data_IF_150982645538
#
_entry.id   IF_150982645538
#
_cell.length_a   1.000
_cell.length_b   1.000
_cell.length_c   1.000
_cell.angle_alpha   90.00
_cell.angle_beta   90.00
_cell.angle_gamma   90.00
#
_symmetry.space_group_name_H-M   'P 1'
#
loop_
_entity.id
_entity.type
_entity.pdbx_description
1 polymer ?
#
# COMPACT_ATOMS: atom_id res chain seq x y z
N UNK A 1 8.14 -1.33 12.00
CA UNK A 1 7.42 0.03 11.69
C UNK A 1 5.93 0.06 12.19
N UNK A 2 5.63 0.45 13.08
CA UNK A 2 3.90 0.35 13.49
C UNK A 2 3.23 0.96 12.36
N UNK A 3 3.23 1.33 11.22
CA UNK A 3 2.82 1.40 10.08
C UNK A 3 2.92 -0.21 9.71
N UNK A 4 1.56 -0.34 8.83
CA UNK A 4 1.24 -1.68 8.03
C UNK A 4 0.32 -1.43 6.49
N UNK A 5 0.42 -2.07 5.69
CA UNK A 5 0.13 -2.28 4.47
C UNK A 5 -0.86 -2.78 4.33
N UNK A 6 -0.99 -3.59 5.26
CA UNK A 6 -2.27 -5.13 4.83
C UNK A 6 -3.26 -4.64 4.33
N UNK A 7 -4.23 -3.54 4.93
CA UNK A 7 -4.73 -3.15 4.05
C UNK A 7 -5.25 -2.45 2.68
N UNK A 8 -4.02 -2.34 2.30
CA UNK A 8 -3.97 -1.62 0.69
C UNK A 8 -3.90 -3.13 -0.11
N UNK A 9 -3.30 -4.43 0.31
CA UNK A 9 -3.24 -4.96 -0.47
C UNK A 9 -4.22 -6.06 -0.55
N UNK A 10 -4.64 -5.96 0.45
CA UNK A 10 -6.64 -6.40 0.58
C UNK A 10 -7.28 -5.84 -0.58
N UNK A 11 -7.54 -4.67 -0.25
CA UNK A 11 -7.79 -3.68 -1.24
C UNK A 11 -7.58 -3.67 -2.57
N UNK A 12 -6.65 -4.01 -3.04
CA UNK A 12 -5.92 -4.24 -4.37
C UNK A 12 -6.57 -5.37 -5.04
N UNK A 13 -6.41 -6.49 -4.33
CA UNK A 13 -7.03 -7.86 -4.39
C UNK A 13 -8.51 -7.43 -4.57
N UNK A 14 -9.27 -6.81 -3.67
CA UNK A 14 -10.32 -6.80 -3.88
C UNK A 14 -10.59 -6.08 -5.12
N UNK A 15 -10.40 -4.94 -5.85
CA UNK A 15 -9.97 -4.51 -6.93
C UNK A 15 -10.15 -4.86 -7.87
N UNK A 16 -9.20 -6.40 -8.01
CA UNK A 16 -8.28 -7.47 -9.19
C UNK A 16 -7.10 -6.61 -9.89
N UNK A 17 -6.47 -5.82 -9.29
CA UNK A 17 -4.74 -5.57 -8.89
C UNK A 17 -4.09 -6.95 -8.32
N UNK A 18 -3.75 -7.44 -9.57
CA UNK A 18 -2.76 -8.07 -9.61
C UNK A 18 -1.16 -7.35 -9.21
N UNK A 19 -0.38 -8.19 -8.78
CA UNK A 19 1.47 -7.66 -8.81
C UNK A 19 1.36 -7.39 -10.26
N UNK A 20 1.12 -8.49 -11.11
CA UNK A 20 1.46 -7.94 -12.44
C UNK A 20 0.88 -7.01 -13.25
N UNK A 21 -0.91 -6.18 -13.18
CA UNK A 21 -1.27 -5.03 -13.29
C UNK A 21 -0.91 -4.26 -12.24
N UNK A 22 -0.25 -4.19 -11.29
CA UNK A 22 -0.09 -2.77 -10.24
C UNK A 22 1.53 -2.66 -11.31
N UNK A 23 2.46 -3.65 -11.81
CA UNK A 23 3.63 -3.28 -12.47
C UNK A 23 3.69 -2.68 -13.41
N UNK A 24 2.31 -3.57 -14.29
CA UNK A 24 2.37 -2.74 -15.97
C UNK A 24 1.54 -1.25 -15.90
N UNK A 25 0.67 -1.37 -14.83
CA UNK A 25 0.11 0.11 -14.89
C UNK A 25 0.70 1.19 -14.02
N UNK A 26 2.24 0.55 -13.72
CA UNK A 26 2.72 1.87 -12.57
C UNK A 26 2.43 2.04 -11.86
N UNK A 27 1.82 1.78 -10.96
CA UNK A 27 0.47 2.17 -9.97
C UNK A 27 1.46 2.15 -9.09
N UNK A 28 2.41 1.02 -8.41
CA UNK A 28 3.16 1.47 -7.54
C UNK A 28 4.97 0.87 -7.94
N UNK A 29 5.92 1.97 -7.95
CA UNK A 29 7.29 1.56 -8.42
C UNK A 29 7.95 -0.32 -7.53
N UNK A 30 7.98 -0.42 -8.67
CA UNK A 30 8.94 -2.36 -8.54
C UNK A 30 9.47 -2.02 -6.86
N UNK A 31 10.27 -1.06 -6.60
CA UNK A 31 11.41 -1.23 -5.28
C UNK A 31 9.96 -0.86 -4.02
N UNK A 32 9.19 0.17 -4.35
CA UNK A 32 8.61 0.51 -3.15
C UNK A 32 7.49 -0.58 -2.91
N UNK A 33 7.03 -1.60 -3.89
CA UNK A 33 6.16 -2.75 -3.65
C UNK A 33 6.95 -3.67 -3.12
N UNK A 34 8.30 -4.31 -3.44
CA UNK A 34 9.11 -5.05 -2.56
C UNK A 34 9.51 -4.09 -1.11
N UNK A 35 9.34 -2.94 -0.81
CA UNK A 35 9.92 -2.54 0.44
C UNK A 35 8.81 -2.80 1.18
N UNK A 36 7.07 -2.53 0.73
CA UNK A 36 5.99 -2.48 1.39
C UNK A 36 6.15 -3.97 1.62
N UNK A 37 5.79 -4.74 0.48
CA UNK A 37 5.77 -6.55 0.58
C UNK A 37 6.77 -6.96 2.22
N UNK A 38 8.14 -6.29 2.07
CA UNK A 38 9.20 -6.69 3.31
C UNK A 38 8.93 -6.04 4.41
N UNK A 39 7.89 -5.05 4.56
CA UNK A 39 7.58 -4.11 6.08
C UNK A 39 8.91 -3.23 6.19
N UNK A 40 9.69 -2.80 5.13
CA UNK A 40 11.06 -2.08 5.41
C UNK A 40 11.05 -0.66 4.61
N UNK A 41 9.67 -0.62 4.09
CA UNK A 41 9.37 0.95 3.63
C UNK A 41 8.12 1.56 3.56
N UNK A 42 8.08 2.29 2.77
CA UNK A 42 6.55 3.39 2.80
C UNK A 42 5.96 4.26 1.76
N UNK A 43 5.01 4.54 1.72
CA UNK A 43 4.39 5.23 0.68
C UNK A 43 4.82 6.82 0.94
N UNK A 44 5.48 7.61 0.18
CA UNK A 44 4.50 8.74 -0.12
C UNK A 44 3.81 9.58 -0.38
N UNK A 45 3.27 10.65 0.20
CA UNK A 45 2.15 11.40 0.20
C UNK A 45 1.31 11.55 -1.84
N UNK A 46 2.48 11.29 -2.41
CA UNK A 46 2.16 11.41 -3.58
C UNK A 46 2.11 9.90 -4.16
N UNK A 47 2.15 9.00 -3.91
CA UNK A 47 1.69 7.62 -4.35
C UNK A 47 0.48 7.33 -3.75
N UNK A 48 0.31 7.83 -1.82
CA UNK A 48 -0.85 7.49 -1.29
C UNK A 48 -1.85 8.58 -2.29
N UNK A 49 -1.69 9.50 -2.60
CA UNK A 49 -2.45 10.04 -3.67
C UNK A 49 -3.39 9.66 -4.81
N UNK A 50 -2.32 9.14 -5.47
CA UNK A 50 -2.36 8.27 -6.22
C UNK A 50 -3.37 7.26 -6.46
N UNK A 51 -2.83 6.18 -4.90
CA UNK A 51 -4.38 5.17 -5.11
C UNK A 51 -5.25 4.75 -4.71
N UNK A 52 -5.07 6.61 -3.83
CA UNK A 52 -6.86 7.01 -3.29
C UNK A 52 -7.42 7.14 -4.47
N UNK A 53 -6.64 7.90 -5.27
CA UNK A 53 -7.72 8.41 -6.76
C UNK A 53 -8.36 7.54 -7.56
N UNK A 54 -7.05 5.99 -7.95
CA UNK A 54 -7.19 5.19 -8.79
C UNK A 54 -8.04 4.17 -7.84
N UNK A 55 -8.00 3.89 -6.77
CA UNK A 55 -9.33 2.92 -6.06
C UNK A 55 -10.27 3.46 -5.36
N UNK A 56 -10.28 4.66 -5.48
CA UNK A 56 -11.66 5.74 -4.21
C UNK A 56 -11.39 5.43 -3.47
N UNK A 57 -10.50 5.29 -2.90
CA UNK A 57 -10.43 5.90 -1.21
C UNK A 57 -9.84 6.40 -0.68
N UNK A 58 -9.76 6.54 0.47
CA UNK A 58 -8.97 7.26 1.61
C UNK A 58 -7.80 6.46 2.23
N UNK A 59 -6.81 7.68 2.37
CA UNK A 59 -5.42 7.39 2.93
C UNK A 59 -5.75 6.03 3.95
N UNK A 60 -6.49 5.94 4.56
CA UNK A 60 -6.93 5.15 6.20
C UNK A 60 -7.44 3.71 5.47
N UNK A 61 -7.99 3.70 4.29
CA UNK A 61 -8.01 2.43 3.94
C UNK A 61 -6.75 1.56 3.19
N UNK A 62 -6.06 2.47 3.26
CA UNK A 62 -4.64 2.04 2.35
C UNK A 62 -3.58 1.29 4.18
N UNK A 63 -3.58 2.15 4.73
CA UNK A 63 -2.55 2.10 5.91
C UNK A 63 -2.76 1.83 7.37
N UNK A 64 -2.73 1.38 8.24
CA UNK A 64 -3.26 1.14 9.53
C UNK A 64 -1.85 1.51 9.99
N UNK A 65 -2.08 2.41 11.57
CA UNK A 65 -1.08 2.49 12.76
C UNK A 65 -1.53 1.30 13.35
N UNK A 66 -0.21 0.86 13.78
CA UNK A 66 -0.61 -0.55 15.02
C UNK A 66 0.40 -0.14 16.04
N UNK A 67 -0.35 0.21 17.21
CA UNK A 67 0.63 0.80 18.35
C UNK A 67 1.84 -0.37 18.72
N UNK A 68 2.65 -0.26 18.86
CA UNK A 68 3.95 -1.35 19.19
C UNK A 68 3.60 -1.43 20.71
N UNK A 69 3.42 -2.91 21.26
CA UNK A 69 3.28 -3.20 22.60
C UNK A 69 4.43 -4.09 23.11
N UNK A 70 5.42 -3.14 23.47
CA UNK A 70 6.45 -3.57 24.34
C UNK A 70 6.29 -4.10 25.73
N UNK A 71 6.67 -5.56 26.12
CA UNK A 71 6.78 -6.24 27.33
C UNK A 71 7.99 -5.25 28.20
#
# INVERSE_FOLDING_TARGET
MPIIYTKLFELLKAKGYTTYRIRQEKLIGQGTLTALKNGTGGLDAKTIARLCEVLDCQPGDLIEYVKEIKP
#
